data_IF_853847310440
#
_entry.id   IF_853847310440
#
_cell.length_a   1.000
_cell.length_b   1.000
_cell.length_c   1.000
_cell.angle_alpha   90.00
_cell.angle_beta   90.00
_cell.angle_gamma   90.00
#
_symmetry.space_group_name_H-M   'P 1'
#
loop_
_entity.id
_entity.type
_entity.pdbx_description
1 polymer ?
#
# COMPACT_ATOMS: atom_id res chain seq x y z
N UNK A 1 12.21 -11.57 18.25
CA UNK A 1 13.16 -9.85 18.71
C UNK A 1 13.34 -9.27 20.11
N UNK A 2 14.30 -9.35 19.97
CA UNK A 2 14.36 -8.12 22.13
C UNK A 2 13.67 -7.08 21.85
N UNK A 3 13.91 -6.30 20.41
CA UNK A 3 13.51 -5.39 20.35
C UNK A 3 11.62 -5.12 20.01
N UNK A 4 11.36 -5.64 20.10
CA UNK A 4 9.70 -6.32 19.25
C UNK A 4 8.80 -4.91 20.75
N UNK A 5 9.22 -4.96 22.28
CA UNK A 5 8.83 -4.16 23.22
C UNK A 5 8.95 -2.92 23.04
N UNK A 6 10.00 -2.31 22.19
CA UNK A 6 10.33 -0.73 21.73
C UNK A 6 9.41 0.18 20.90
N UNK A 7 8.67 -0.73 19.86
CA UNK A 7 7.90 -0.58 18.96
C UNK A 7 6.31 0.57 19.96
N UNK A 8 6.52 1.38 20.28
CA UNK A 8 5.58 2.45 20.90
C UNK A 8 3.47 2.01 19.80
N UNK A 9 4.19 1.57 18.80
CA UNK A 9 2.76 1.43 18.21
C UNK A 9 3.07 0.15 17.09
N UNK A 10 2.13 -0.81 17.03
CA UNK A 10 2.03 -1.61 16.05
C UNK A 10 0.90 -1.86 15.25
N UNK A 11 0.81 -2.57 13.76
CA UNK A 11 0.03 -2.21 12.71
C UNK A 11 -0.74 -3.31 13.43
N UNK A 12 -1.51 -3.22 13.08
CA UNK A 12 -3.20 -3.98 13.11
C UNK A 12 -4.34 -4.03 12.46
N UNK A 13 -5.45 -4.58 12.79
CA UNK A 13 -6.56 -4.51 11.79
C UNK A 13 -7.28 -2.93 12.07
N UNK A 14 -7.31 -2.47 12.72
CA UNK A 14 -7.48 -0.98 12.52
C UNK A 14 -6.67 -0.30 11.94
N UNK A 15 -5.44 -0.28 11.54
CA UNK A 15 -4.67 -0.21 10.25
C UNK A 15 -4.75 -0.19 8.96
N UNK A 16 -5.18 -1.76 8.97
CA UNK A 16 -5.65 -1.99 7.26
C UNK A 16 -7.08 -1.36 7.33
N UNK A 17 -7.97 -1.57 7.88
CA UNK A 17 -9.34 -1.05 7.69
C UNK A 17 -9.25 0.32 7.29
N UNK A 18 -8.70 0.99 8.22
CA UNK A 18 -8.68 3.07 7.43
C UNK A 18 -7.68 3.03 6.11
N UNK A 19 -6.61 2.16 5.74
CA UNK A 19 -6.07 2.25 4.18
C UNK A 19 -7.53 1.34 3.61
N UNK A 20 -8.10 0.75 3.70
CA UNK A 20 -9.48 0.35 2.98
C UNK A 20 -10.63 1.49 2.99
N UNK A 21 -10.67 2.01 4.08
CA UNK A 21 -11.75 3.47 3.99
C UNK A 21 -11.12 4.32 2.89
N UNK A 22 -9.82 4.27 2.76
CA UNK A 22 -9.14 5.75 1.93
C UNK A 22 -9.19 4.99 0.29
N UNK A 23 -9.45 3.99 -0.02
CA UNK A 23 -9.30 3.10 -1.42
C UNK A 23 -10.53 3.30 -1.64
N UNK A 24 -11.63 2.99 -1.13
CA UNK A 24 -12.94 3.22 -1.25
C UNK A 24 -13.75 5.06 -1.46
N UNK A 25 -13.34 5.55 -0.43
CA UNK A 25 -13.52 6.94 -1.11
C UNK A 25 -12.87 7.46 -2.09
N UNK A 26 -11.38 7.28 -2.78
CA UNK A 26 -10.90 7.51 -3.90
C UNK A 26 -11.37 7.05 -5.26
N UNK A 27 -12.27 5.49 -4.92
CA UNK A 27 -12.98 4.63 -6.03
C UNK A 27 -14.06 5.39 -6.18
N UNK A 28 -15.11 6.02 -5.44
CA UNK A 28 -16.08 6.72 -5.54
C UNK A 28 -15.78 7.74 -6.61
N UNK A 29 -14.78 8.66 -6.50
CA UNK A 29 -14.84 9.76 -7.21
C UNK A 29 -14.04 9.16 -8.84
N UNK A 30 -13.31 8.56 -8.93
CA UNK A 30 -12.31 7.95 -9.97
C UNK A 30 -12.94 6.30 -10.12
N UNK A 31 -13.60 5.87 -11.54
CA UNK A 31 -14.39 4.57 -11.44
C UNK A 31 -12.66 4.11 -12.39
N UNK A 32 -12.11 2.71 -12.01
CA UNK A 32 -10.82 2.52 -12.59
C UNK A 32 -11.48 1.91 -14.13
N UNK A 33 -10.78 2.22 -14.66
CA UNK A 33 -10.71 1.18 -16.47
C UNK A 33 -10.35 -0.13 -16.35
N UNK A 34 -10.96 -0.95 -17.08
CA UNK A 34 -10.33 -2.13 -17.24
C UNK A 34 -9.99 -2.75 -17.99
N UNK A 35 -8.83 -1.81 -18.27
CA UNK A 35 -7.38 -1.87 -18.91
C UNK A 35 -6.12 -1.52 -18.34
N UNK A 36 -4.84 -2.62 -18.98
CA UNK A 36 -3.78 -2.48 -18.55
C UNK A 36 -3.36 -1.01 -18.09
N UNK A 37 -2.84 -0.52 -17.13
CA UNK A 37 -2.53 0.94 -17.17
C UNK A 37 -1.51 1.30 -17.19
N UNK A 38 -0.54 2.24 -17.72
CA UNK A 38 0.64 2.42 -17.81
C UNK A 38 0.79 3.79 -16.67
N UNK A 39 1.98 3.45 -15.54
CA UNK A 39 2.31 4.46 -14.68
C UNK A 39 2.74 5.38 -15.28
N UNK A 40 2.49 6.70 -14.27
CA UNK A 40 3.59 8.02 -14.81
C UNK A 40 3.24 8.67 -15.96
N UNK A 41 1.47 9.00 -16.35
CA UNK A 41 0.79 9.77 -16.77
C UNK A 41 1.05 11.27 -16.77
N UNK A 42 1.17 11.47 -15.63
CA UNK A 42 1.83 13.51 -15.32
C UNK A 42 2.58 13.12 -13.82
N UNK A 43 3.42 14.32 -13.61
CA UNK A 43 4.30 14.26 -12.99
C UNK A 43 4.54 13.70 -11.41
N UNK A 44 2.95 13.90 -10.70
CA UNK A 44 2.35 13.49 -9.56
C UNK A 44 2.34 11.92 -9.78
N UNK A 45 1.25 11.91 -10.33
CA UNK A 45 1.48 10.03 -10.48
C UNK A 45 2.45 9.20 -10.43
N UNK A 46 3.25 10.19 -11.04
CA UNK A 46 4.39 9.41 -11.53
C UNK A 46 5.05 8.88 -10.20
N UNK A 47 5.20 10.19 -9.16
CA UNK A 47 5.89 10.12 -8.01
C UNK A 47 4.98 9.27 -7.26
N UNK A 48 3.74 9.17 -6.76
CA UNK A 48 2.63 8.10 -6.30
C UNK A 48 3.24 6.79 -6.59
N UNK A 49 3.28 6.26 -7.68
CA UNK A 49 3.70 4.87 -8.83
C UNK A 49 5.25 4.87 -8.08
N UNK A 50 6.04 5.55 -8.37
CA UNK A 50 7.38 5.10 -7.84
C UNK A 50 7.34 4.81 -5.99
N UNK A 51 6.51 5.59 -5.31
CA UNK A 51 5.90 5.23 -3.82
C UNK A 51 5.56 4.08 -3.94
N UNK A 52 4.60 3.73 -4.42
CA UNK A 52 3.87 2.09 -5.12
C UNK A 52 5.25 0.87 -4.81
N UNK A 53 5.96 0.97 -5.50
CA UNK A 53 7.03 -0.03 -5.69
C UNK A 53 7.97 -0.02 -5.09
N UNK A 54 8.32 1.23 -3.86
CA UNK A 54 8.70 0.74 -1.94
C UNK A 54 8.08 0.31 -1.30
N UNK A 55 6.70 0.48 -1.39
CA UNK A 55 5.76 -0.66 -0.27
C UNK A 55 5.66 -1.77 -1.20
N UNK A 56 5.71 -2.40 -2.27
CA UNK A 56 5.61 -3.05 -3.18
C UNK A 56 7.40 -4.21 -2.73
N UNK A 57 8.31 -3.23 -2.48
CA UNK A 57 9.35 -4.15 -2.13
C UNK A 57 9.62 -4.40 -0.40
N UNK A 58 9.04 -3.40 -0.11
CA UNK A 58 8.85 -4.08 1.61
C UNK A 58 8.02 -5.03 2.06
N UNK A 59 6.53 -5.07 0.67
CA UNK A 59 6.22 -6.22 1.49
C UNK A 59 7.05 -8.04 0.23
N UNK A 60 7.68 -7.83 -0.58
CA UNK A 60 8.72 -9.22 -0.74
C UNK A 60 9.36 -9.03 0.61
N UNK A 61 10.00 -8.10 1.09
CA UNK A 61 11.24 -8.24 2.21
C UNK A 61 10.73 -8.78 3.41
N UNK A 62 9.13 -8.30 3.63
CA UNK A 62 8.84 -9.20 4.68
C UNK A 62 7.98 -10.41 4.70
N UNK A 63 7.50 -10.80 3.27
CA UNK A 63 7.64 -11.94 2.80
C UNK A 63 8.77 -13.06 3.31
N UNK A 64 9.83 -12.52 2.83
CA UNK A 64 11.33 -13.45 2.97
C UNK A 64 11.39 -13.55 4.52
N UNK A 65 11.47 -12.34 5.41
CA UNK A 65 11.21 -12.31 6.72
C UNK A 65 10.22 -13.33 7.41
N UNK A 66 9.02 -13.66 6.95
CA UNK A 66 7.83 -14.36 7.88
C UNK A 66 8.40 -15.91 7.04
N UNK A 67 8.89 -16.17 6.08
CA UNK A 67 9.38 -17.37 5.46
C UNK A 67 10.66 -17.91 6.29
N UNK A 68 11.03 -16.61 7.10
CA UNK A 68 12.45 -16.95 7.68
C UNK A 68 12.24 -17.37 9.38
N UNK A 69 10.45 -16.92 9.96
CA UNK A 69 9.81 -17.41 10.73
C UNK A 69 10.35 -15.76 11.85
N UNK A 70 10.93 -15.11 11.27
CA UNK A 70 11.28 -14.00 11.77
C UNK A 70 10.07 -12.69 11.72
N UNK A 71 9.38 -12.90 11.39
CA UNK A 71 7.53 -11.87 11.42
C UNK A 71 6.70 -12.86 11.18
N UNK A 72 5.68 -12.42 12.57
CA UNK A 72 4.87 -13.56 12.49
C UNK A 72 3.41 -12.72 12.67
N UNK A 73 3.53 -11.07 11.97
CA UNK A 73 2.26 -10.74 11.99
C UNK A 73 1.69 -11.04 10.90
N UNK A 74 0.29 -11.21 10.73
CA UNK A 74 -0.19 -11.15 9.02
C UNK A 74 -0.77 -9.60 8.84
N UNK A 75 -1.06 -9.10 9.61
CA UNK A 75 -1.49 -7.56 9.59
C UNK A 75 -0.98 -6.45 8.98
N UNK A 76 0.87 -7.10 8.93
CA UNK A 76 1.88 -5.64 8.46
C UNK A 76 1.58 -6.17 7.19
N UNK A 77 1.21 -8.02 6.71
CA UNK A 77 1.14 -8.18 4.95
C UNK A 77 0.21 -7.45 4.62
N UNK A 78 -1.24 -7.70 5.13
CA UNK A 78 -2.11 -7.41 4.59
C UNK A 78 -2.40 -5.36 4.71
N UNK A 79 -1.62 -4.94 5.37
CA UNK A 79 -1.36 -3.45 5.59
C UNK A 79 -0.35 -3.05 4.30
N UNK A 80 0.60 -3.71 4.13
CA UNK A 80 1.70 -3.75 2.60
C UNK A 80 1.07 -3.65 1.36
N UNK A 81 -0.01 -4.81 1.42
CA UNK A 81 -0.52 -5.17 0.40
C UNK A 81 -1.46 -4.24 -0.12
N UNK A 82 -2.38 -3.43 0.57
CA UNK A 82 -3.34 -2.47 0.67
C UNK A 82 -3.11 -1.41 0.71
N UNK A 83 -1.71 -0.85 1.29
CA UNK A 83 -1.00 0.54 0.92
C UNK A 83 -0.75 -0.24 -0.58
N UNK A 84 -0.31 -0.58 -1.23
CA UNK A 84 0.33 -0.71 -2.37
C UNK A 84 -1.01 -0.28 -3.57
N UNK A 85 -1.93 -0.56 -3.24
CA UNK A 85 -3.41 -0.74 -3.72
C UNK A 85 -3.88 0.94 -3.55
N UNK A 86 -3.90 1.32 -2.41
CA UNK A 86 -4.11 2.66 -2.20
C UNK A 86 -3.22 3.53 -2.77
N UNK A 87 -2.24 3.34 -3.01
CA UNK A 87 -1.39 4.31 -4.14
C UNK A 87 -1.45 4.32 -5.25
N UNK A 88 -1.91 3.02 -5.91
CA UNK A 88 -2.54 2.68 -7.19
C UNK A 88 -3.53 3.73 -7.34
N UNK A 89 -4.60 3.86 -6.14
CA UNK A 89 -5.82 4.09 -6.83
C UNK A 89 -5.79 6.33 -6.45
N UNK A 90 -4.62 6.21 -5.59
CA UNK A 90 -4.56 7.18 -5.47
C UNK A 90 -3.64 8.16 -6.99
N UNK A 91 -3.18 7.59 -7.59
CA UNK A 91 -2.02 7.53 -8.62
C UNK A 91 -3.10 8.10 -9.53
N UNK A 92 -3.87 7.03 -9.86
CA UNK A 92 -5.30 7.11 -10.70
C UNK A 92 -5.85 8.27 -10.56
N UNK A 93 -6.25 8.55 -9.17
CA UNK A 93 -7.12 9.94 -8.98
C UNK A 93 -6.39 10.96 -9.53
N UNK A 94 -4.80 11.01 -9.43
CA UNK A 94 -4.38 12.51 -9.82
C UNK A 94 -4.12 12.41 -11.06
N UNK A 95 -4.23 11.58 -11.79
CA UNK A 95 -4.36 11.16 -13.56
C UNK A 95 -5.65 12.18 -13.95
N UNK A 96 -6.74 11.88 -13.10
CA UNK A 96 -7.80 12.78 -13.61
C UNK A 96 -8.46 13.53 -13.50
N UNK A 97 -7.95 13.77 -12.24
CA UNK A 97 -7.92 15.20 -11.46
C UNK A 97 -6.58 16.42 -11.44
N UNK A 98 -5.87 16.39 -11.96
CA UNK A 98 -4.62 16.79 -12.65
C UNK A 98 -3.72 16.92 -13.77
#
# INVERSE_FOLDING_TARGET
PEDMGKLTQRIGAADVDRVEDLIDRLQEEVPFPREFIYPGKNAVSAQIDVGRTVIRRAERRAADLKQKGLLNSAEIHQYLNRLADMLFTLARYAEEKG
#
